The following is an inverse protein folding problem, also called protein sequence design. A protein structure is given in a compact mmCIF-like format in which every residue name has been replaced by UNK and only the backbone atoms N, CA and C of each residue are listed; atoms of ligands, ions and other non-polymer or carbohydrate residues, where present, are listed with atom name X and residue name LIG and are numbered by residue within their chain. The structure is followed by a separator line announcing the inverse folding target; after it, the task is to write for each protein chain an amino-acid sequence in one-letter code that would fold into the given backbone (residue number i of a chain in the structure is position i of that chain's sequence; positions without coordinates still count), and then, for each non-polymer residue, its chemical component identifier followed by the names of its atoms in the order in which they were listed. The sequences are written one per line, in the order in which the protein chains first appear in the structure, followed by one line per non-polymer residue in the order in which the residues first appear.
data_IF_378006019657
#
_entry.id   IF_378006019657
#
_cell.length_a   1.000
_cell.length_b   1.000
_cell.length_c   1.000
_cell.angle_alpha   90.00
_cell.angle_beta   90.00
_cell.angle_gamma   90.00
#
_symmetry.space_group_name_H-M   'P 1'
#
loop_
_entity.id
_entity.type
_entity.pdbx_description
1 polymer ?
#
# COMPACT_ATOMS: atom_id res chain seq x y z
N UNK A 1 32.53 -13.24 20.17
CA UNK A 1 32.18 -13.51 18.79
C UNK A 1 31.84 -12.18 18.13
N UNK A 2 32.26 -10.94 18.71
CA UNK A 2 31.68 -9.81 17.83
C UNK A 2 32.82 -9.63 16.46
N UNK A 3 34.21 -10.03 16.63
CA UNK A 3 34.75 -10.09 15.37
C UNK A 3 35.01 -11.31 14.21
N UNK A 4 33.74 -11.83 14.79
CA UNK A 4 34.29 -13.47 13.82
C UNK A 4 32.33 -13.71 12.85
N UNK A 5 32.87 -12.93 11.65
CA UNK A 5 31.62 -12.60 10.69
C UNK A 5 30.97 -13.88 10.61
N UNK A 6 31.49 -14.79 10.06
CA UNK A 6 31.23 -16.30 10.03
C UNK A 6 30.39 -16.89 11.10
N UNK A 7 30.28 -16.31 12.68
CA UNK A 7 30.05 -16.81 13.64
C UNK A 7 28.49 -16.20 14.35
N UNK A 8 28.20 -15.03 13.34
CA UNK A 8 27.28 -14.08 13.91
C UNK A 8 25.81 -14.59 13.50
N UNK A 9 25.15 -14.52 14.98
CA UNK A 9 23.80 -14.85 14.62
C UNK A 9 23.13 -13.50 14.32
N UNK A 10 22.27 -13.98 12.82
CA UNK A 10 20.94 -12.86 12.37
C UNK A 10 19.98 -12.71 13.12
N UNK A 11 19.65 -13.47 13.58
CA UNK A 11 18.25 -13.56 14.70
C UNK A 11 18.61 -14.57 16.15
N UNK A 12 18.01 -14.28 17.07
CA UNK A 12 18.28 -14.88 18.26
C UNK A 12 17.41 -14.02 19.34
N UNK A 13 17.37 -14.55 20.43
CA UNK A 13 16.87 -14.08 21.64
C UNK A 13 17.78 -13.31 22.60
N UNK A 14 17.53 -11.90 22.51
CA UNK A 14 18.04 -11.07 23.59
C UNK A 14 17.81 -11.64 25.02
N UNK A 15 18.82 -12.16 25.65
CA UNK A 15 18.61 -12.68 27.08
C UNK A 15 19.83 -11.63 27.83
N UNK A 16 19.39 -11.08 28.84
CA UNK A 16 19.99 -10.81 29.78
C UNK A 16 20.53 -11.74 30.77
N UNK A 17 21.47 -12.28 31.21
CA UNK A 17 22.35 -13.51 31.67
C UNK A 17 22.58 -13.23 33.28
N UNK A 18 22.46 -13.65 33.74
CA UNK A 18 22.56 -13.37 35.85
C UNK A 18 23.87 -14.65 35.53
N UNK A 19 24.94 -14.19 36.15
CA UNK A 19 25.67 -15.12 36.67
C UNK A 19 25.69 -15.73 38.46
N UNK A 20 26.18 -17.27 38.64
CA UNK A 20 25.69 -17.68 39.91
C UNK A 20 26.03 -17.44 41.18
N UNK A 21 25.58 -16.61 42.15
CA UNK A 21 26.34 -16.35 43.18
C UNK A 21 24.97 -15.66 44.33
N UNK A 22 25.41 -15.16 45.75
CA UNK A 22 24.70 -14.59 46.79
C UNK A 22 23.73 -14.05 45.97
N UNK A 23 22.30 -13.83 46.64
CA UNK A 23 21.52 -12.97 46.40
C UNK A 23 22.32 -11.10 45.67
N UNK A 24 21.60 -10.59 44.98
CA UNK A 24 21.93 -9.29 44.28
C UNK A 24 20.48 -9.01 43.93
N UNK A 25 20.40 -7.77 43.83
CA UNK A 25 19.81 -6.60 42.72
C UNK A 25 19.91 -6.30 42.27
N UNK A 26 19.11 -6.40 40.77
CA UNK A 26 19.83 -6.27 39.20
C UNK A 26 18.49 -5.83 38.43
N UNK A 27 19.30 -3.99 37.88
CA UNK A 27 18.35 -3.50 37.66
C UNK A 27 19.06 -3.08 36.14
N UNK A 28 18.06 -3.14 35.00
CA UNK A 28 18.03 -2.78 33.62
C UNK A 28 17.42 -1.84 32.92
N UNK A 29 17.97 -0.39 32.91
CA UNK A 29 17.17 0.67 32.40
C UNK A 29 18.26 1.01 30.83
N UNK A 30 17.36 1.61 30.47
CA UNK A 30 17.43 2.36 28.74
C UNK A 30 17.86 1.15 27.76
N UNK A 31 17.75 0.39 27.75
CA UNK A 31 17.80 -0.88 26.45
C UNK A 31 16.61 -0.37 25.48
N UNK A 32 17.75 -0.35 24.55
CA UNK A 32 16.88 0.13 23.44
C UNK A 32 17.75 -0.82 22.15
N UNK A 33 16.36 -1.47 21.78
CA UNK A 33 16.50 -2.32 20.07
C UNK A 33 17.01 -1.42 19.25
N UNK A 34 17.91 -1.26 18.55
CA UNK A 34 18.27 -0.61 17.08
C UNK A 34 17.63 -1.41 15.73
N UNK A 35 16.93 -1.57 15.32
CA UNK A 35 17.00 -2.70 14.19
C UNK A 35 17.66 -1.73 12.83
N UNK A 36 18.76 -2.91 12.56
CA UNK A 36 19.32 -2.37 11.45
C UNK A 36 19.31 -2.80 9.99
N UNK A 37 19.27 -1.87 9.10
CA UNK A 37 18.71 -2.06 7.68
C UNK A 37 18.98 -3.81 7.40
N UNK A 38 17.59 -4.53 6.78
CA UNK A 38 17.79 -5.99 6.20
C UNK A 38 18.97 -5.29 4.91
N UNK A 39 19.91 -6.54 5.10
CA UNK A 39 20.45 -6.23 3.64
C UNK A 39 20.10 -7.19 2.33
N UNK A 40 19.90 -8.34 2.95
CA UNK A 40 19.56 -8.96 1.91
C UNK A 40 17.87 -9.46 1.17
N UNK A 41 17.12 -7.90 2.45
CA UNK A 41 15.85 -8.23 1.75
C UNK A 41 14.82 -7.06 1.98
N UNK A 42 14.23 -7.06 1.48
CA UNK A 42 13.35 -5.81 1.58
C UNK A 42 11.79 -5.67 2.40
N UNK A 43 11.97 -4.66 3.27
CA UNK A 43 10.58 -4.64 4.19
C UNK A 43 9.34 -4.67 3.51
N UNK A 44 8.18 -4.27 3.42
CA UNK A 44 6.96 -4.45 2.89
C UNK A 44 6.12 -4.25 3.87
N UNK A 45 6.01 -2.86 4.59
CA UNK A 45 4.39 -2.99 5.46
C UNK A 45 3.48 -2.78 4.62
N UNK A 46 2.16 -3.77 5.06
CA UNK A 46 1.09 -3.54 5.19
C UNK A 46 0.08 -3.14 5.70
N UNK A 47 -0.74 -2.19 5.78
CA UNK A 47 -1.61 -1.36 6.69
C UNK A 47 -2.93 -1.40 6.03
N UNK A 48 -3.97 -2.43 7.02
CA UNK A 48 -5.27 -2.44 7.05
C UNK A 48 -6.02 -1.55 7.51
N UNK A 49 -6.80 -0.81 6.76
CA UNK A 49 -8.05 -0.22 7.98
C UNK A 49 -9.42 -1.43 8.47
N UNK A 50 -10.14 -1.26 9.60
CA UNK A 50 -11.32 -1.98 9.59
C UNK A 50 -12.15 -2.18 8.70
N UNK A 51 -13.10 -3.18 8.80
CA UNK A 51 -13.96 -3.53 7.55
C UNK A 51 -15.09 -2.41 7.62
N UNK A 52 -15.33 -1.47 6.67
CA UNK A 52 -16.18 -0.37 6.97
C UNK A 52 -17.21 -0.05 5.98
N UNK A 53 -17.75 -1.10 5.58
CA UNK A 53 -19.05 -1.04 4.53
C UNK A 53 -19.41 -2.45 4.47
N UNK A 54 -20.47 -3.02 3.42
CA UNK A 54 -21.17 -4.19 3.74
C UNK A 54 -20.46 -5.07 3.48
N UNK A 55 -20.64 -6.30 3.74
CA UNK A 55 -20.42 -8.00 3.48
C UNK A 55 -19.52 -7.55 2.07
N UNK A 56 -18.29 -7.87 2.42
CA UNK A 56 -17.13 -7.89 0.97
C UNK A 56 -17.24 -6.38 0.70
N UNK A 57 -17.42 -5.48 1.16
CA UNK A 57 -17.40 -4.33 0.62
C UNK A 57 -15.99 -3.41 1.71
N UNK A 58 -15.22 -2.97 1.21
CA UNK A 58 -14.06 -2.31 1.76
C UNK A 58 -13.25 -3.28 2.89
N UNK A 59 -13.34 -4.70 2.65
CA UNK A 59 -12.77 -6.16 3.74
C UNK A 59 -11.54 -5.55 3.57
N UNK A 60 -10.81 -4.59 3.73
CA UNK A 60 -9.01 -4.34 4.02
C UNK A 60 -8.63 -5.34 4.72
N UNK A 61 -8.88 -5.86 5.75
CA UNK A 61 -8.38 -6.96 6.40
C UNK A 61 -8.55 -8.21 5.50
N UNK A 62 -8.83 -8.55 5.03
CA UNK A 62 -9.20 -9.57 4.52
C UNK A 62 -8.45 -9.56 2.94
N UNK A 63 -8.08 -8.13 2.19
CA UNK A 63 -7.14 -8.04 1.52
C UNK A 63 -6.03 -8.20 1.54
N UNK A 64 -5.58 -7.49 2.66
CA UNK A 64 -4.50 -7.11 3.17
C UNK A 64 -3.31 -8.78 3.49
N UNK A 65 -4.49 -9.41 4.02
CA UNK A 65 -3.97 -11.03 4.50
C UNK A 65 -4.14 -11.87 2.76
N UNK A 66 -4.56 -11.80 2.12
CA UNK A 66 -4.75 -12.40 0.87
C UNK A 66 -3.20 -11.67 0.21
N UNK A 67 -2.70 -10.17 0.35
CA UNK A 67 -1.43 -9.54 -0.53
C UNK A 67 -0.30 -10.19 0.36
N UNK A 68 -0.35 -10.40 2.15
CA UNK A 68 0.23 -10.95 2.46
C UNK A 68 0.81 -12.14 2.20
N UNK A 69 -0.33 -13.35 1.96
CA UNK A 69 0.08 -14.57 1.57
C UNK A 69 1.03 -14.66 0.36
N UNK A 70 0.75 -13.89 -0.46
CA UNK A 70 1.26 -14.06 -2.14
C UNK A 70 2.67 -13.47 -1.50
N UNK A 71 2.89 -12.16 -1.05
CA UNK A 71 4.44 -11.34 -0.58
C UNK A 71 5.53 -12.49 0.26
N UNK A 72 4.51 -13.43 1.01
CA UNK A 72 5.42 -14.44 1.23
C UNK A 72 6.16 -15.36 0.38
N UNK A 73 5.60 -15.64 -0.63
CA UNK A 73 6.36 -16.48 -1.53
C UNK A 73 7.27 -16.13 -2.50
N UNK A 74 7.38 -14.78 -2.06
CA UNK A 74 8.60 -14.15 -2.91
C UNK A 74 9.88 -13.88 -2.28
N UNK A 75 11.11 -14.55 -2.81
CA UNK A 75 12.16 -14.30 -2.09
C UNK A 75 12.80 -12.93 -1.74
N UNK A 76 13.37 -12.62 -0.63
CA UNK A 76 14.11 -11.41 -0.30
C UNK A 76 12.87 -10.69 0.17
N UNK A 77 11.69 -11.18 0.04
CA UNK A 77 10.44 -10.07 0.58
C UNK A 77 10.48 -10.83 2.69
N UNK A 78 10.44 -9.54 3.05
CA UNK A 78 9.92 -9.56 4.36
C UNK A 78 8.52 -8.50 4.26
N UNK A 79 7.26 -9.47 4.79
CA UNK A 79 6.32 -8.75 4.67
C UNK A 79 6.16 -8.52 6.14
N UNK A 80 5.29 -7.31 6.70
CA UNK A 80 4.93 -6.83 7.82
C UNK A 80 3.45 -6.47 8.01
N UNK A 81 2.15 -7.08 8.47
CA UNK A 81 0.70 -6.51 8.26
C UNK A 81 0.08 -6.04 9.82
N UNK A 82 -0.83 -4.48 9.21
CA UNK A 82 -0.55 -4.59 10.48
C UNK A 82 -2.81 -3.99 10.23
N UNK A 83 -3.35 -4.14 11.35
CA UNK A 83 -4.22 -4.34 10.92
C UNK A 83 -5.02 -2.84 12.01
N UNK A 84 -6.45 -2.98 11.76
CA UNK A 84 -7.45 -1.66 12.32
C UNK A 84 -6.72 -0.48 12.44
N UNK A 85 -6.27 0.13 11.19
CA UNK A 85 -5.85 1.30 10.84
C UNK A 85 -4.65 2.11 11.25
N UNK A 86 -4.24 2.82 11.67
CA UNK A 86 -3.17 3.03 11.83
C UNK A 86 -2.15 2.35 13.03
N UNK A 87 -0.85 1.89 12.77
CA UNK A 87 -0.46 0.84 13.69
C UNK A 87 -0.42 1.49 15.15
N UNK A 88 -0.66 0.74 16.50
CA UNK A 88 -0.20 0.97 17.75
C UNK A 88 1.17 0.66 17.92
N UNK A 89 2.01 -0.24 17.33
CA UNK A 89 3.41 -0.69 17.66
C UNK A 89 4.31 0.63 17.03
N UNK A 90 4.96 1.67 17.85
CA UNK A 90 5.37 2.98 17.52
C UNK A 90 6.63 2.50 16.45
N UNK A 91 6.94 1.04 16.47
CA UNK A 91 8.56 0.50 15.06
C UNK A 91 8.13 0.12 14.36
N UNK A 92 6.04 0.23 13.75
CA UNK A 92 5.92 -0.43 12.61
C UNK A 92 6.88 -0.10 11.35
N UNK A 93 6.99 0.65 10.86
CA UNK A 93 7.50 1.90 9.84
C UNK A 93 9.31 1.49 9.88
N UNK A 94 9.68 1.26 10.65
CA UNK A 94 11.11 1.13 11.36
C UNK A 94 11.84 0.00 10.06
N UNK A 95 13.00 0.66 9.41
CA UNK A 95 13.57 -0.20 8.21
C UNK A 95 12.43 -0.36 7.18
N UNK A 96 10.92 -0.10 7.07
CA UNK A 96 10.51 0.23 5.77
C UNK A 96 10.81 0.26 4.23
N UNK A 97 11.14 0.12 3.18
CA UNK A 97 11.59 0.02 2.12
C UNK A 97 10.07 0.36 1.36
N UNK A 98 8.87 -0.08 1.89
CA UNK A 98 7.71 0.79 1.25
C UNK A 98 6.40 0.44 2.26
N UNK A 99 5.66 0.82 2.13
CA UNK A 99 4.43 1.25 2.91
C UNK A 99 3.35 0.87 2.56
N UNK A 100 2.12 0.33 2.15
CA UNK A 100 0.99 0.40 1.65
C UNK A 100 -0.26 0.53 2.78
N UNK A 101 -1.14 0.96 2.09
CA UNK A 101 -1.89 1.43 2.81
C UNK A 101 -3.67 0.66 2.11
N UNK A 102 -4.19 -0.16 2.54
CA UNK A 102 -5.44 -0.49 1.93
C UNK A 102 -6.05 -0.06 2.88
N UNK A 103 -6.96 1.12 3.51
CA UNK A 103 -7.87 1.62 4.76
C UNK A 103 -8.95 2.53 4.26
N UNK A 104 -9.54 3.42 4.83
CA UNK A 104 -10.48 4.23 4.65
C UNK A 104 -9.14 5.94 4.95
N UNK A 105 -10.85 6.51 3.89
CA UNK A 105 -9.65 7.92 3.40
C UNK A 105 -10.95 9.15 4.01
N UNK A 106 -11.05 9.94 2.97
CA UNK A 106 -11.58 11.36 3.52
C UNK A 106 -11.23 12.09 4.86
N UNK A 107 -11.96 12.37 5.65
CA UNK A 107 -11.74 13.18 6.87
C UNK A 107 -11.17 12.62 8.18
N UNK A 108 -11.79 10.82 7.62
CA UNK A 108 -11.09 9.88 8.73
C UNK A 108 -9.71 9.08 8.18
N UNK A 109 -9.30 9.51 7.13
CA UNK A 109 -7.96 8.83 6.32
C UNK A 109 -6.97 8.93 7.78
N UNK A 110 -6.19 7.78 8.13
CA UNK A 110 -5.80 7.56 9.13
C UNK A 110 -4.32 8.33 9.18
N UNK A 111 -3.48 9.00 8.32
CA UNK A 111 -2.38 9.56 7.58
C UNK A 111 -2.63 10.64 7.90
N UNK A 112 -3.91 11.06 7.86
CA UNK A 112 -4.07 13.05 7.93
C UNK A 112 -4.40 13.23 9.80
N UNK A 113 -4.09 12.57 10.51
CA UNK A 113 -4.58 12.39 11.78
C UNK A 113 -3.20 12.86 12.39
N UNK A 114 -3.33 13.94 13.53
CA UNK A 114 -2.53 14.20 14.14
C UNK A 114 -1.35 14.68 13.67
N UNK A 115 -0.03 14.40 13.94
CA UNK A 115 1.36 14.66 13.16
C UNK A 115 1.62 13.67 12.18
N UNK A 116 0.77 12.87 11.86
CA UNK A 116 1.16 11.60 10.85
C UNK A 116 1.66 12.11 9.77
N UNK A 117 1.23 13.12 8.91
CA UNK A 117 1.79 13.39 8.04
C UNK A 117 3.35 13.91 7.55
N UNK A 118 3.88 14.56 8.53
CA UNK A 118 5.30 15.21 8.88
C UNK A 118 5.92 13.99 9.26
N UNK A 119 5.39 12.45 9.79
CA UNK A 119 6.14 11.44 10.90
C UNK A 119 6.21 10.22 8.89
N UNK A 120 5.25 10.56 7.96
CA UNK A 120 5.62 9.79 7.00
C UNK A 120 6.53 10.35 5.76
N UNK A 121 6.48 11.82 6.08
CA UNK A 121 7.47 13.13 5.42
C UNK A 121 8.27 12.56 5.47
N UNK A 122 9.13 12.30 6.73
CA UNK A 122 10.28 11.58 7.47
C UNK A 122 11.00 10.45 6.97
N UNK A 123 9.55 9.38 6.48
CA UNK A 123 9.66 8.34 5.44
C UNK A 123 10.37 8.76 3.95
N UNK A 124 9.31 8.95 3.71
CA UNK A 124 9.51 9.60 2.48
C UNK A 124 10.86 10.56 1.95
N UNK A 125 11.42 11.08 2.88
CA UNK A 125 12.43 11.93 2.46
C UNK A 125 13.83 11.19 2.59
N UNK A 126 13.42 10.07 3.08
CA UNK A 126 14.52 8.58 2.91
C UNK A 126 14.42 7.36 2.07
N UNK A 127 13.65 8.04 0.64
CA UNK A 127 13.37 7.54 0.03
C UNK A 127 12.22 5.89 0.37
N UNK A 128 11.88 6.11 1.40
CA UNK A 128 11.04 4.75 1.45
C UNK A 128 9.62 5.20 0.24
N UNK A 129 9.23 3.86 0.02
CA UNK A 129 8.17 3.62 -1.19
C UNK A 129 6.97 3.92 -0.34
N UNK A 130 6.13 4.41 -1.18
CA UNK A 130 4.68 4.29 -0.32
C UNK A 130 3.46 3.98 -1.59
N UNK A 131 2.72 3.01 -1.29
CA UNK A 131 1.80 2.69 -2.32
C UNK A 131 0.28 3.18 -1.65
N UNK A 132 -1.03 3.35 -2.24
CA UNK A 132 -2.07 4.39 -1.69
C UNK A 132 -2.97 3.21 -2.46
N UNK A 133 -3.81 2.49 -1.66
CA UNK A 133 -5.14 2.14 -2.42
C UNK A 133 -6.33 2.20 -1.95
N UNK A 134 -7.37 2.42 -3.34
CA UNK A 134 -9.02 2.68 -3.22
C UNK A 134 -9.00 3.89 -2.01
N UNK A 135 -9.56 3.36 -0.82
CA UNK A 135 -9.69 4.75 -0.29
C UNK A 135 -8.77 5.56 0.94
N UNK A 136 -7.49 4.88 0.28
CA UNK A 136 -6.74 5.67 0.82
C UNK A 136 -6.01 6.50 0.05
N UNK A 137 -6.47 6.47 -1.21
CA UNK A 137 -5.82 8.06 -1.90
C UNK A 137 -6.83 9.10 -2.04
N UNK A 138 -8.08 8.91 -1.19
CA UNK A 138 -9.21 10.22 -0.92
C UNK A 138 -8.34 10.85 0.65
N UNK A 139 -8.28 12.37 0.30
CA UNK A 139 -8.38 13.27 1.40
C UNK A 139 -9.45 14.50 0.93
N UNK A 140 -9.63 14.98 2.14
CA UNK A 140 -10.48 16.79 1.85
C UNK A 140 -9.28 17.66 1.44
N UNK A 141 -10.20 18.38 0.98
CA UNK A 141 -9.61 19.48 -0.27
C UNK A 141 -8.58 20.23 0.89
N UNK A 142 -8.41 20.41 1.83
CA UNK A 142 -7.27 21.59 2.87
C UNK A 142 -6.54 20.30 3.60
N UNK A 143 -6.44 19.28 3.66
CA UNK A 143 -5.42 18.15 4.33
C UNK A 143 -4.94 17.28 3.97
N UNK A 144 -4.08 16.68 3.53
CA UNK A 144 -3.46 15.68 3.10
C UNK A 144 -2.78 16.08 1.15
N UNK A 145 -3.60 16.53 0.90
CA UNK A 145 -3.99 16.75 -0.71
C UNK A 145 -2.34 16.96 -1.27
N UNK A 146 -1.61 18.21 -0.87
CA UNK A 146 -0.07 18.66 -1.23
C UNK A 146 0.76 17.41 -1.13
N UNK A 147 1.10 16.64 0.00
CA UNK A 147 1.60 15.46 0.28
C UNK A 147 1.41 13.98 -0.35
N UNK A 148 0.48 13.80 -0.87
CA UNK A 148 -0.19 12.68 -1.29
C UNK A 148 0.42 13.00 -3.36
N UNK A 149 0.00 14.46 -4.07
CA UNK A 149 0.87 14.97 -5.12
C UNK A 149 2.20 14.37 -4.87
N UNK A 150 2.99 15.27 -3.72
CA UNK A 150 4.63 14.76 -3.47
C UNK A 150 5.26 13.36 -3.49
N UNK A 151 4.20 12.70 -2.76
CA UNK A 151 4.61 11.24 -2.62
C UNK A 151 4.12 10.09 -3.22
N UNK A 152 2.59 10.19 -4.03
CA UNK A 152 2.08 9.30 -4.93
C UNK A 152 1.93 10.35 -6.24
N UNK A 153 1.37 11.36 -6.66
CA UNK A 153 1.38 12.31 -7.63
C UNK A 153 0.21 12.37 -8.22
N UNK A 154 -0.75 11.91 -7.64
CA UNK A 154 -2.18 12.02 -7.55
C UNK A 154 -3.31 11.45 -5.98
N UNK A 155 -3.93 12.47 -6.06
CA UNK A 155 -5.28 12.08 -5.25
C UNK A 155 -6.46 12.42 -5.83
N UNK A 156 -7.55 11.36 -4.52
CA UNK A 156 -9.24 11.84 -4.84
C UNK A 156 -8.97 12.93 -4.01
N UNK A 157 -9.75 14.16 -4.46
CA UNK A 157 -10.02 15.03 -3.48
C UNK A 157 -11.63 15.43 -3.72
N UNK A 158 -12.12 15.07 -1.99
CA UNK A 158 -13.40 15.09 -1.54
C UNK A 158 -14.07 16.44 -2.58
N UNK A 159 -15.66 16.40 -3.16
CA UNK A 159 -16.29 17.43 -3.76
C UNK A 159 -15.57 17.29 -5.66
N UNK A 160 -14.13 17.35 -5.85
CA UNK A 160 -13.41 17.45 -7.20
C UNK A 160 -13.53 16.11 -7.72
N UNK A 161 -13.14 15.29 -7.36
CA UNK A 161 -13.09 13.36 -7.90
C UNK A 161 -14.55 12.94 -7.58
N UNK A 162 -14.82 11.79 -8.36
CA UNK A 162 -16.03 11.10 -8.40
C UNK A 162 -15.79 9.97 -8.25
N UNK A 163 -16.76 8.95 -7.38
CA UNK A 163 -16.23 7.22 -7.16
C UNK A 163 -17.72 6.28 -7.92
N UNK A 164 -18.02 6.47 -8.60
CA UNK A 164 -19.55 5.59 -8.81
C UNK A 164 -19.02 4.09 -9.22
N UNK A 165 -19.62 3.03 -9.06
CA UNK A 165 -19.45 1.59 -9.44
C UNK A 165 -19.77 1.68 -11.08
N UNK A 166 -18.94 1.20 -11.64
CA UNK A 166 -18.82 0.75 -13.07
C UNK A 166 -17.60 0.08 -13.55
N UNK A 167 -17.77 -0.42 -14.70
CA UNK A 167 -17.10 -1.44 -15.35
C UNK A 167 -16.03 -0.94 -16.18
N UNK A 168 -14.55 -1.02 -15.61
CA UNK A 168 -13.59 -0.25 -16.32
C UNK A 168 -13.42 -1.35 -17.49
N UNK A 169 -12.78 -0.95 -18.44
CA UNK A 169 -12.30 -2.22 -19.48
C UNK A 169 -10.50 -1.53 -20.32
N UNK A 170 -9.75 -2.09 -19.67
CA UNK A 170 -8.36 -2.12 -19.55
C UNK A 170 -7.89 -2.41 -21.03
N UNK A 171 -8.14 -1.88 -21.47
CA UNK A 171 -7.70 -2.85 -23.16
C UNK A 171 -6.52 -2.63 -23.26
N UNK A 172 -5.58 -1.74 -22.99
CA UNK A 172 -3.95 -1.10 -23.21
C UNK A 172 -3.66 -1.31 -21.90
N UNK A 173 -2.82 -2.49 -21.91
CA UNK A 173 -1.39 -2.15 -20.55
C UNK A 173 -0.41 -1.84 -20.86
N UNK A 174 0.27 -0.34 -20.55
CA UNK A 174 1.52 -0.06 -20.76
C UNK A 174 2.50 -0.39 -20.38
N UNK A 175 3.88 -0.43 -21.10
CA UNK A 175 5.29 -1.33 -20.65
C UNK A 175 5.74 -0.81 -19.58
N UNK A 176 5.41 -1.15 -18.34
CA UNK A 176 6.08 -0.61 -17.07
C UNK A 176 6.49 -2.13 -16.10
N UNK A 177 7.48 -1.98 -14.99
CA UNK A 177 7.36 -2.95 -14.25
C UNK A 177 6.26 -3.14 -13.65
N UNK A 178 5.37 -2.38 -13.15
CA UNK A 178 4.20 -2.75 -11.82
C UNK A 178 2.94 -3.66 -12.79
N UNK A 179 3.01 -2.96 -14.36
CA UNK A 179 2.73 -3.72 -15.10
C UNK A 179 2.97 -5.37 -16.22
N UNK A 180 4.01 -5.34 -15.79
CA UNK A 180 4.59 -7.01 -16.00
C UNK A 180 4.03 -8.09 -15.72
N UNK A 181 2.78 -9.10 -16.97
CA UNK A 181 2.68 -10.08 -16.77
C UNK A 181 0.92 -9.77 -16.88
N UNK A 182 0.79 -8.37 -16.58
CA UNK A 182 -1.02 -8.00 -16.61
C UNK A 182 -0.97 -8.14 -18.18
N UNK A 183 -2.40 -9.14 -18.43
CA UNK A 183 -3.14 -8.93 -19.94
C UNK A 183 -4.48 -8.07 -19.69
N UNK A 184 -4.80 -8.00 -21.00
CA UNK A 184 -5.78 -6.67 -20.89
C UNK A 184 -6.90 -7.38 -20.08
N UNK A 185 -8.07 -6.45 -19.43
CA UNK A 185 -8.81 -7.06 -18.10
C UNK A 185 -10.27 -6.34 -18.03
N UNK A 186 -11.20 -6.74 -18.00
CA UNK A 186 -12.54 -5.76 -17.72
C UNK A 186 -13.17 -6.23 -16.49
N UNK A 187 -13.15 -5.44 -15.10
CA UNK A 187 -13.31 -5.22 -13.91
C UNK A 187 -14.37 -4.30 -13.54
N UNK A 188 -15.55 -5.13 -13.10
CA UNK A 188 -16.40 -4.32 -12.31
C UNK A 188 -16.17 -3.90 -10.26
N UNK A 189 -16.25 -2.43 -10.20
CA UNK A 189 -15.51 -1.76 -8.84
C UNK A 189 -16.26 -0.71 -8.58
N UNK A 190 -16.02 0.10 -7.78
CA UNK A 190 -15.93 1.66 -7.16
C UNK A 190 -14.72 1.84 -8.01
N UNK A 191 -14.67 2.64 -8.84
CA UNK A 191 -12.98 2.77 -9.66
C UNK A 191 -13.18 4.46 -9.37
N UNK A 192 -12.54 4.93 -8.96
CA UNK A 192 -12.67 6.46 -8.69
C UNK A 192 -11.87 7.46 -9.96
N UNK A 193 -12.05 8.59 -10.13
CA UNK A 193 -11.69 9.46 -11.09
C UNK A 193 -12.16 11.01 -11.04
N UNK A 194 -11.65 12.01 -12.01
CA UNK A 194 -10.93 12.91 -12.29
C UNK A 194 -10.42 13.43 -10.81
N UNK A 195 -9.32 12.67 -10.94
CA UNK A 195 -8.20 12.93 -9.66
C UNK A 195 -7.44 14.23 -9.76
N UNK A 196 -7.04 14.69 -9.03
CA UNK A 196 -6.14 15.82 -8.96
C UNK A 196 -4.47 14.74 -9.25
N UNK A 197 -3.60 15.40 -9.93
CA UNK A 197 -2.09 15.00 -10.15
C UNK A 197 -1.65 16.68 -10.23
N UNK A 198 -0.08 15.75 -10.24
CA UNK A 198 0.73 16.75 -9.99
C UNK A 198 0.96 17.80 -11.09
N UNK A 199 0.85 18.93 -11.47
CA UNK A 199 1.42 20.50 -12.36
C UNK A 199 1.49 19.74 -13.88
N UNK A 200 0.88 19.46 -15.10
CA UNK A 200 1.35 18.83 -16.14
C UNK A 200 1.83 17.23 -16.21
N UNK A 201 1.53 16.51 -14.69
CA UNK A 201 1.49 15.20 -14.79
C UNK A 201 3.06 14.87 -14.64
N UNK A 202 3.55 16.16 -14.02
CA UNK A 202 5.58 15.83 -14.00
C UNK A 202 5.16 14.79 -13.21
N UNK A 203 6.52 13.90 -13.67
CA UNK A 203 6.31 12.53 -13.68
C UNK A 203 5.87 11.27 -12.98
N UNK A 204 4.45 11.59 -13.55
CA UNK A 204 3.33 10.73 -13.10
C UNK A 204 3.34 9.67 -14.13
N UNK A 205 3.32 8.91 -13.94
CA UNK A 205 3.05 7.27 -15.34
C UNK A 205 1.52 6.70 -15.30
N UNK A 206 0.93 7.12 -16.05
CA UNK A 206 -0.80 6.27 -15.73
C UNK A 206 -0.64 4.92 -16.51
N UNK A 207 -0.96 3.77 -15.51
CA UNK A 207 -0.76 2.62 -16.03
C UNK A 207 -1.93 1.60 -16.29
N UNK A 208 -3.35 2.16 -15.56
CA UNK A 208 -4.61 1.26 -16.02
C UNK A 208 -5.28 2.84 -16.10
N UNK A 209 -6.31 2.67 -17.32
CA UNK A 209 -6.66 3.89 -18.25
C UNK A 209 -7.54 3.46 -19.02
N UNK A 210 -9.55 3.82 -18.14
CA UNK A 210 -10.47 3.53 -18.87
C UNK A 210 -11.31 4.69 -19.23
N UNK A 211 -12.57 4.86 -20.14
CA UNK A 211 -12.95 5.61 -20.26
C UNK A 211 -14.37 5.58 -19.71
N UNK A 212 -15.02 6.24 -18.78
CA UNK A 212 -16.57 5.69 -17.98
C UNK A 212 -17.43 6.30 -18.61
N UNK A 213 -18.73 5.48 -18.41
CA UNK A 213 -19.88 5.92 -18.80
C UNK A 213 -20.18 7.79 -18.64
N UNK A 214 -20.48 8.33 -19.11
CA UNK A 214 -20.99 9.92 -18.98
C UNK A 214 -22.16 10.31 -17.94
N UNK A 215 -22.87 9.28 -17.88
CA UNK A 215 -23.72 9.22 -16.68
C UNK A 215 -23.48 9.47 -14.97
N UNK A 216 -21.92 8.25 -15.38
CA UNK A 216 -21.66 8.13 -13.89
C UNK A 216 -20.64 9.48 -13.24
N UNK A 217 -20.08 10.61 -14.27
CA UNK A 217 -19.47 11.69 -13.60
C UNK A 217 -20.77 12.54 -13.26
N UNK A 218 -20.33 12.00 -11.31
CA UNK A 218 -21.11 12.77 -10.60
C UNK A 218 -20.72 13.89 -9.98
N UNK A 219 -19.78 14.65 -9.94
CA UNK A 219 -19.33 16.14 -9.64
C UNK A 219 -19.14 16.59 -10.63
N UNK A 220 -19.16 18.74 -10.08
CA UNK A 220 -19.50 18.97 -11.33
C UNK A 220 -18.28 18.87 -12.71
N UNK A 221 -16.92 18.77 -11.84
CA UNK A 221 -15.49 18.81 -12.52
C UNK A 221 -15.95 17.77 -13.15
N UNK A 222 -16.67 16.18 -12.82
CA UNK A 222 -16.06 15.10 -13.53
C UNK A 222 -17.47 15.39 -14.63
N UNK A 223 -18.33 16.02 -14.41
CA UNK A 223 -19.14 16.53 -15.57
C UNK A 223 -19.01 17.20 -16.58
N UNK A 224 -18.19 17.90 -16.87
CA UNK A 224 -17.42 18.73 -17.21
C UNK A 224 -16.73 18.45 -18.29
N UNK A 225 -16.45 16.97 -18.35
CA UNK A 225 -15.83 16.49 -19.21
C UNK A 225 -15.62 14.60 -19.64
N UNK A 226 -17.00 15.62 -21.03
CA UNK A 226 -17.78 14.36 -21.15
C UNK A 226 -16.51 13.03 -22.13
N UNK A 227 -17.19 12.03 -22.10
CA UNK A 227 -16.47 11.38 -23.20
C UNK A 227 -14.61 10.60 -22.73
N UNK A 228 -14.00 11.51 -21.75
CA UNK A 228 -12.57 12.22 -21.68
C UNK A 228 -12.21 10.47 -20.60
N UNK A 229 -11.26 9.86 -21.07
CA UNK A 229 -10.66 8.99 -20.50
C UNK A 229 -9.92 9.11 -19.41
N UNK A 230 -9.70 8.09 -17.98
CA UNK A 230 -9.69 8.39 -16.62
C UNK A 230 -8.23 7.48 -16.46
N UNK A 231 -7.25 8.38 -15.61
CA UNK A 231 -6.31 7.66 -15.02
C UNK A 231 -7.26 7.09 -13.53
N UNK A 232 -7.15 5.02 -13.53
CA UNK A 232 -7.70 4.61 -12.57
C UNK A 232 -6.31 3.77 -11.78
N UNK A 233 -5.00 4.08 -12.13
CA UNK A 233 -3.71 3.59 -11.57
C UNK A 233 -2.58 4.21 -12.20
N UNK A 234 -1.61 4.91 -11.28
CA UNK A 234 -0.22 5.63 -11.45
C UNK A 234 0.80 5.54 -10.75
N UNK A 235 1.80 5.58 -11.20
CA UNK A 235 3.13 5.43 -10.82
C UNK A 235 3.54 6.86 -10.74
N UNK A 236 4.96 6.82 -9.28
CA UNK A 236 5.48 8.22 -9.56
C UNK A 236 7.01 7.68 -9.09
N UNK A 237 8.12 7.93 -10.03
CA UNK A 237 9.47 8.14 -9.59
C UNK A 237 10.13 9.57 -8.62
N UNK A 238 10.35 9.78 -7.49
CA UNK A 238 10.30 10.77 -6.84
C UNK A 238 12.24 11.19 -7.02
N UNK A 239 12.44 12.44 -6.87
CA UNK A 239 13.86 12.95 -7.19
C UNK A 239 14.43 11.94 -5.65
N UNK A 240 14.59 12.06 -4.66
CA UNK A 240 14.97 11.35 -3.52
C UNK A 240 14.81 9.52 -3.79
N UNK A 241 14.93 9.15 -5.09
CA UNK A 241 15.05 8.19 -5.30
C UNK A 241 13.34 7.28 -4.72
N UNK A 242 12.82 7.36 -3.46
CA UNK A 242 11.69 7.20 -3.43
C UNK A 242 10.64 6.97 -4.60
N UNK A 243 9.69 5.71 -4.58
CA UNK A 243 8.09 5.25 -5.56
C UNK A 243 7.07 5.41 -4.78
N UNK A 244 6.33 6.03 -5.60
CA UNK A 244 5.10 6.11 -5.72
C UNK A 244 4.11 5.84 -6.47
N UNK A 245 3.04 5.16 -5.48
CA UNK A 245 1.52 4.15 -6.26
C UNK A 245 0.24 4.44 -5.82
N UNK A 246 -0.24 4.57 -6.43
CA UNK A 246 -1.94 4.79 -6.63
C UNK A 246 -2.46 3.91 -7.69
N UNK A 247 -4.08 3.55 -6.71
CA UNK A 247 -4.59 2.55 -7.28
C UNK A 247 -6.36 2.55 -6.92
N UNK A 248 -7.35 3.04 -7.69
CA UNK A 248 -8.29 3.61 -7.15
C UNK A 248 -9.49 2.20 -7.02
N UNK A 249 -9.22 1.26 -7.32
CA UNK A 249 -10.42 0.10 -7.48
C UNK A 249 -9.50 -0.70 -6.06
N UNK A 250 -10.57 -1.70 -5.79
CA UNK A 250 -10.45 -2.26 -4.39
C UNK A 250 -11.31 -2.27 -3.35
N UNK A 251 -12.59 -1.69 -3.72
CA UNK A 251 -14.19 -1.95 -3.14
C UNK A 251 -14.86 -3.25 -3.02
N UNK A 252 -14.76 -3.94 -3.54
CA UNK A 252 -15.48 -5.28 -3.75
C UNK A 252 -13.87 -6.31 -3.21
N UNK A 253 -14.28 -7.93 -2.06
CA UNK A 253 -13.56 -8.22 -1.94
C UNK A 253 -13.22 -9.31 -2.85
N UNK A 254 -14.02 -9.61 -3.50
CA UNK A 254 -14.24 -10.76 -4.63
C UNK A 254 -13.24 -9.87 -5.79
N UNK A 255 -13.23 -8.41 -5.90
CA UNK A 255 -11.96 -8.39 -7.30
C UNK A 255 -10.38 -9.21 -6.81
N UNK A 256 -10.24 -9.40 -5.80
CA UNK A 256 -9.35 -9.85 -5.71
C UNK A 256 -9.29 -11.33 -5.93
N UNK A 257 -9.83 -11.64 -6.79
CA UNK A 257 -10.16 -13.15 -7.35
C UNK A 257 -9.65 -13.25 -8.40
N UNK A 258 -9.39 -11.85 -9.22
CA UNK A 258 -8.68 -12.05 -10.42
C UNK A 258 -7.02 -11.63 -10.31
N UNK A 259 -6.35 -12.54 -11.31
CA UNK A 259 -4.91 -12.49 -10.99
C UNK A 259 -4.52 -10.98 -11.78
N UNK A 260 -4.99 -10.49 -12.85
CA UNK A 260 -4.71 -9.06 -12.89
C UNK A 260 -4.85 -8.18 -11.96
N UNK A 261 -5.62 -8.04 -11.05
CA UNK A 261 -6.09 -7.30 -10.70
C UNK A 261 -5.38 -7.09 -9.21
N UNK A 262 -4.68 -8.44 -8.45
CA UNK A 262 -3.80 -8.98 -7.52
C UNK A 262 -2.43 -8.69 -7.95
N UNK A 263 -1.65 -8.91 -9.05
CA UNK A 263 -0.53 -9.08 -10.14
C UNK A 263 -0.05 -7.40 -10.02
N UNK A 264 -1.05 -6.51 -10.23
CA UNK A 264 -0.72 -4.62 -9.81
C UNK A 264 -0.33 -4.18 -9.33
N UNK A 265 -0.99 -4.83 -7.90
CA UNK A 265 -0.84 -4.31 -6.50
C UNK A 265 0.53 -4.90 -5.92
N UNK A 266 0.30 -6.63 -6.56
CA UNK A 266 1.80 -6.86 -6.20
C UNK A 266 3.18 -6.81 -6.51
N UNK A 267 3.12 -6.65 -7.77
CA UNK A 267 4.02 -5.89 -8.57
C UNK A 267 4.30 -4.11 -8.13
N UNK A 268 3.25 -3.44 -7.85
CA UNK A 268 3.28 -2.15 -7.27
C UNK A 268 4.49 -2.36 -5.87
N UNK A 269 3.81 -3.40 -4.76
CA UNK A 269 4.91 -3.20 -3.53
C UNK A 269 6.37 -3.37 -4.11
N UNK A 270 6.47 -4.74 -4.65
CA UNK A 270 7.90 -5.32 -4.95
C UNK A 270 8.97 -3.33 -5.79
N UNK A 271 7.95 -3.02 -6.81
CA UNK A 271 8.77 -1.62 -7.45
C UNK A 271 8.97 -0.76 -6.40
N UNK A 272 7.62 -0.58 -5.35
CA UNK A 272 7.77 0.52 -4.44
C UNK A 272 8.95 0.64 -3.34
N UNK A 273 9.33 -0.80 -3.13
CA UNK A 273 10.24 -1.14 -2.21
C UNK A 273 11.57 -1.33 -2.95
N UNK A 274 11.68 -1.09 -4.43
CA UNK A 274 13.11 -0.86 -4.82
C UNK A 274 13.57 -2.17 -5.17
N UNK A 275 12.53 -3.40 -5.51
CA UNK A 275 12.92 -4.52 -5.83
C UNK A 275 12.52 -4.49 -7.68
N UNK A 276 13.43 -5.59 -8.27
CA UNK A 276 12.97 -5.58 -9.64
C UNK A 276 11.58 -6.51 -9.64
N UNK A 277 10.84 -6.14 -10.18
CA UNK A 277 9.47 -6.84 -10.30
C UNK A 277 10.01 -7.83 -11.37
N UNK A 278 9.83 -9.42 -11.47
CA UNK A 278 9.72 -10.59 -12.35
C UNK A 278 8.83 -10.34 -13.58
N UNK A 279 9.83 -10.34 -14.90
CA UNK A 279 9.33 -10.19 -16.12
C UNK A 279 7.89 -10.39 -16.50
N UNK A 280 7.51 -11.48 -15.68
CA UNK A 280 5.96 -12.12 -15.91
C UNK A 280 4.63 -11.77 -14.63
N UNK A 281 5.27 -10.73 -13.81
CA UNK A 281 5.15 -10.50 -13.15
C UNK A 281 4.71 -11.58 -11.40
N UNK A 282 4.82 -11.04 -10.27
CA UNK A 282 4.14 -11.99 -9.25
C UNK A 282 3.62 -12.91 -9.29
N UNK A 283 4.12 -13.78 -8.68
CA UNK A 283 3.13 -15.39 -8.67
C UNK A 283 2.25 -15.35 -7.64
N UNK A 284 0.58 -15.23 -8.20
CA UNK A 284 -0.14 -15.15 -6.74
C UNK A 284 -1.37 -16.15 -6.61
N UNK A 285 -1.10 -17.13 -6.57
CA UNK A 285 -1.86 -18.61 -6.62
C UNK A 285 -2.57 -17.98 -5.49
N UNK A 286 -3.89 -18.21 -5.11
CA UNK A 286 -4.62 -18.40 -3.79
C UNK A 286 -5.49 -19.83 -4.30
N UNK A 287 -5.60 -20.39 -3.17
CA UNK A 287 -6.69 -20.94 -3.10
C UNK A 287 -8.19 -21.02 -2.28
N UNK A 288 -9.08 -21.53 -2.77
CA UNK A 288 -10.69 -21.13 -1.89
C UNK A 288 -10.63 -20.98 -0.60
N UNK A 289 -9.73 -22.14 0.10
CA UNK A 289 -10.00 -21.38 1.25
C UNK A 289 -8.92 -20.33 1.99
N UNK A 290 -8.17 -19.76 1.35
CA UNK A 290 -7.56 -17.97 1.44
C UNK A 290 -8.57 -17.28 1.16
N UNK A 291 -10.02 -17.43 0.79
CA UNK A 291 -10.44 -16.07 0.45
C UNK A 291 -11.72 -16.65 1.66
N UNK A 292 -11.75 -17.93 2.41
CA UNK A 292 -12.26 -17.93 3.23
C UNK A 292 -11.80 -17.93 4.37
N UNK A 293 -10.95 -17.86 5.12
CA UNK A 293 -10.53 -17.63 6.01
C UNK A 293 -10.30 -16.07 7.11
N UNK A 294 -11.46 -16.52 7.74
CA UNK A 294 -12.27 -15.79 8.86
C UNK A 294 -11.27 -14.38 9.14
N UNK A 295 -10.76 -13.42 8.73
CA UNK A 295 -10.02 -12.27 9.27
C UNK A 295 -11.56 -11.46 9.87
N UNK A 296 -12.13 -11.72 10.93
CA UNK A 296 -12.79 -10.50 11.74
C UNK A 296 -12.07 -10.34 13.06
N UNK A 297 -11.66 -8.99 12.68
CA UNK A 297 -11.21 -8.27 14.00
C UNK A 297 -12.07 -6.74 13.79
N UNK A 298 -12.66 -6.25 14.15
CA UNK A 298 -13.52 -6.02 15.43
C UNK A 298 -14.99 -6.69 15.93
N UNK A 299 -15.42 -7.44 16.80
CA UNK A 299 -16.37 -7.59 17.98
C UNK A 299 -18.07 -8.13 17.00
N UNK A 300 -17.70 -9.58 16.73
CA UNK A 300 -18.65 -10.65 16.81
C UNK A 300 -17.74 -11.83 16.84
#
# INVERSE_FOLDING_TARGET
MDDQVDKRSLSGLLALQLHAGPPMEVQFKDIRLKRLPLKDAKKIVLVAGKASHGLGEHDFPAGVYLLRHCLDQVPGVIAADYYEGWPSDPTAFDNANTILFYMDGGSGHPIIQQDRLSLLDGFMKKGVGLALLHYAVEVPKDRGGKELLDWIGGYYETGWSTNPHWTADFKEIPKHPITSGLAPFTMNDEWYYNMRFRNNMEGVVPLLIATPPDNTRGTREAASHPGRPEILSWAVERPDGGRGFGFTGGHFHAAWKDENFRKIVLNAALWTAGMEVPEGGVKSTLSEEDFTRKMRTAGN
#
